data_IF_072695598071
#
_entry.id   IF_072695598071
#
_cell.length_a   1.000
_cell.length_b   1.000
_cell.length_c   1.000
_cell.angle_alpha   90.00
_cell.angle_beta   90.00
_cell.angle_gamma   90.00
#
_symmetry.space_group_name_H-M   'P 1'
#
loop_
_entity.id
_entity.type
_entity.pdbx_description
1 polymer ?
#
# COMPACT_ATOMS: atom_id res chain seq x y z
N UNK A 1 -1.74 7.15 6.14
CA UNK A 1 -0.84 8.04 7.22
C UNK A 1 -0.13 9.34 6.45
N UNK A 2 -0.49 10.54 6.54
CA UNK A 2 -0.18 11.62 5.90
C UNK A 2 1.47 12.33 7.18
N UNK A 3 2.44 12.51 6.42
CA UNK A 3 2.81 12.02 5.00
C UNK A 3 3.06 10.44 5.18
N UNK A 4 3.35 9.72 3.79
CA UNK A 4 3.26 8.02 3.76
C UNK A 4 4.41 8.39 4.41
N UNK A 5 4.98 7.37 5.19
CA UNK A 5 6.69 6.60 5.35
C UNK A 5 7.02 6.94 4.35
N UNK A 6 6.93 5.76 3.29
CA UNK A 6 7.77 5.70 2.22
C UNK A 6 7.96 6.61 1.60
N UNK A 7 7.28 7.67 1.06
CA UNK A 7 7.95 9.03 0.62
C UNK A 7 8.71 9.57 1.45
N UNK A 8 8.54 9.57 2.90
CA UNK A 8 9.46 10.67 3.75
C UNK A 8 11.00 9.65 3.88
N UNK A 9 10.93 8.19 3.80
CA UNK A 9 12.32 7.54 3.48
C UNK A 9 12.76 8.16 2.07
N UNK A 10 11.99 8.03 1.01
CA UNK A 10 12.71 8.04 -0.16
C UNK A 10 12.80 9.48 0.08
N UNK A 11 12.95 10.71 0.19
CA UNK A 11 13.33 11.73 -0.21
C UNK A 11 14.44 11.80 1.17
N UNK A 12 14.79 11.13 2.18
CA UNK A 12 15.79 11.24 3.11
C UNK A 12 17.02 10.82 1.86
N UNK A 13 16.37 9.54 1.68
CA UNK A 13 17.97 8.75 0.88
C UNK A 13 18.24 9.79 0.00
N UNK A 14 17.14 10.49 -1.11
CA UNK A 14 17.21 11.64 -2.45
C UNK A 14 18.51 12.67 -1.25
N UNK A 15 18.34 13.39 -0.44
CA UNK A 15 19.31 14.27 0.49
C UNK A 15 20.83 13.57 0.74
N UNK A 16 20.97 12.06 0.54
CA UNK A 16 22.34 11.98 1.20
C UNK A 16 23.06 11.47 0.24
N UNK A 17 22.36 10.19 -0.41
CA UNK A 17 22.92 9.17 -1.74
C UNK A 17 23.14 9.95 -2.87
N UNK A 18 24.21 9.49 -3.25
CA UNK A 18 24.95 9.20 -4.36
C UNK A 18 24.01 8.41 -5.43
N UNK A 19 23.01 9.55 -6.30
CA UNK A 19 21.97 8.78 -7.00
C UNK A 19 21.70 9.99 -8.28
N UNK A 20 21.41 9.69 -9.68
CA UNK A 20 21.08 10.36 -10.44
C UNK A 20 19.86 11.19 -10.02
N UNK A 21 19.68 12.37 -10.62
CA UNK A 21 18.72 13.35 -10.05
C UNK A 21 17.51 12.63 -10.73
N UNK A 22 16.68 12.44 -9.51
CA UNK A 22 15.51 12.18 -9.24
C UNK A 22 14.14 12.41 -8.76
N UNK A 23 12.86 13.13 -9.34
CA UNK A 23 11.85 13.65 -8.66
C UNK A 23 11.04 12.74 -8.26
N UNK A 24 11.10 12.64 -7.01
CA UNK A 24 9.71 11.61 -6.52
C UNK A 24 8.44 12.81 -6.87
N UNK A 25 7.04 11.48 -7.36
CA UNK A 25 5.89 12.03 -7.71
C UNK A 25 5.13 10.63 -6.93
N UNK A 26 4.30 11.59 -5.69
CA UNK A 26 3.28 10.74 -4.97
C UNK A 26 2.46 10.56 -5.60
N UNK A 27 1.98 9.28 -5.53
CA UNK A 27 0.60 8.96 -5.87
C UNK A 27 0.10 8.11 -4.70
N UNK A 28 -1.26 8.03 -4.33
CA UNK A 28 -1.80 8.02 -2.57
C UNK A 28 -2.76 7.11 -3.46
N UNK A 29 -2.87 5.99 -2.55
CA UNK A 29 -4.20 5.07 -2.34
C UNK A 29 -5.36 5.81 -1.32
N UNK A 30 -5.72 6.69 -1.77
CA UNK A 30 -7.39 7.10 -0.94
C UNK A 30 -8.46 6.36 -0.26
N UNK A 31 -7.88 5.46 0.94
CA UNK A 31 -8.94 4.77 1.40
C UNK A 31 -10.78 5.17 1.39
N UNK A 32 -10.34 6.25 1.76
CA UNK A 32 -11.89 6.80 1.83
C UNK A 32 -12.61 6.74 0.31
N UNK A 33 -11.64 7.64 -0.83
CA UNK A 33 -12.38 7.53 -1.97
C UNK A 33 -12.78 5.97 -2.14
N UNK A 34 -11.87 4.84 -2.13
CA UNK A 34 -12.43 3.50 -2.27
C UNK A 34 -13.51 3.15 -1.57
N UNK A 35 -13.99 3.44 -0.04
CA UNK A 35 -14.94 3.24 0.64
C UNK A 35 -16.09 3.88 -0.45
N UNK A 36 -16.15 5.22 -0.20
CA UNK A 36 -17.09 5.89 -1.32
C UNK A 36 -17.69 4.99 -2.24
N UNK A 37 -16.83 4.79 -3.44
CA UNK A 37 -17.23 4.27 -4.30
C UNK A 37 -17.97 2.93 -4.11
N UNK A 38 -18.14 2.35 -3.17
CA UNK A 38 -19.82 1.15 -2.77
C UNK A 38 -20.45 1.49 -1.57
N UNK A 39 -21.69 0.81 -1.75
CA UNK A 39 -22.76 1.60 -0.51
C UNK A 39 -22.98 0.01 0.41
N UNK A 40 -22.31 -0.27 1.03
CA UNK A 40 -22.58 -1.68 1.92
C UNK A 40 -23.21 -1.17 2.70
N UNK A 41 -24.32 -2.42 3.72
CA UNK A 41 -24.21 -2.15 5.05
C UNK A 41 -23.59 -2.05 6.06
N UNK A 42 -22.24 -2.45 6.28
CA UNK A 42 -21.49 -2.05 7.13
C UNK A 42 -19.74 -2.18 5.80
N UNK A 43 -18.84 -1.27 6.51
CA UNK A 43 -17.20 -1.05 5.94
C UNK A 43 -16.40 -1.98 6.86
N UNK A 44 -15.45 -3.23 6.32
CA UNK A 44 -14.59 -3.54 7.11
C UNK A 44 -13.09 -3.16 6.66
N UNK A 45 -12.38 -2.24 7.65
CA UNK A 45 -10.67 -2.29 6.73
C UNK A 45 -9.85 -2.39 7.41
N UNK A 46 -8.73 -2.22 7.41
CA UNK A 46 -7.56 -3.15 8.11
C UNK A 46 -7.31 -2.52 8.83
N UNK A 47 -7.50 -1.63 9.67
CA UNK A 47 -6.68 -0.50 10.81
C UNK A 47 -7.82 0.93 10.59
N UNK A 48 -7.76 1.36 12.48
CA UNK A 48 -8.48 2.84 12.46
C UNK A 48 -7.93 3.86 11.92
N UNK A 49 -6.42 3.99 11.39
CA UNK A 49 -5.62 4.42 10.54
C UNK A 49 -5.90 5.42 9.28
N UNK A 50 -7.23 4.85 8.66
CA UNK A 50 -7.50 4.91 7.53
C UNK A 50 -8.40 6.22 7.61
N UNK A 51 -8.85 6.75 8.90
CA UNK A 51 -9.47 8.24 9.34
C UNK A 51 -10.90 8.33 8.13
N UNK A 52 -11.90 7.13 8.59
CA UNK A 52 -13.15 6.67 8.06
C UNK A 52 -14.64 6.63 8.90
N UNK A 53 -14.59 7.22 10.09
CA UNK A 53 -15.28 7.66 11.22
C UNK A 53 -16.44 8.04 9.95
N UNK A 54 -16.06 9.15 9.45
CA UNK A 54 -17.28 9.50 9.24
C UNK A 54 -18.04 9.10 7.13
N UNK A 55 -18.19 7.88 7.81
CA UNK A 55 -18.81 7.41 6.10
C UNK A 55 -19.55 6.68 6.87
N UNK A 56 -21.09 6.98 5.95
CA UNK A 56 -22.43 6.87 6.23
C UNK A 56 -23.23 5.88 6.70
N UNK A 57 -22.41 4.49 6.62
CA UNK A 57 -22.61 3.14 7.19
C UNK A 57 -21.39 2.66 8.22
N UNK A 58 -21.84 1.69 9.14
CA UNK A 58 -20.78 1.59 10.24
C UNK A 58 -19.43 0.65 9.48
N UNK A 59 -18.84 1.25 10.32
CA UNK A 59 -16.69 0.79 10.18
C UNK A 59 -16.56 -0.09 10.88
N UNK A 60 -15.96 -1.06 10.39
CA UNK A 60 -15.37 -1.71 11.47
C UNK A 60 -13.76 -2.21 10.96
N UNK A 61 -12.97 -2.84 12.17
CA UNK A 61 -11.68 -2.69 11.86
C UNK A 61 -11.14 -4.09 12.41
N UNK A 62 -10.43 -4.16 11.26
CA UNK A 62 -9.98 -6.09 10.95
C UNK A 62 -8.98 -6.14 12.32
N UNK A 63 -8.03 -4.86 12.67
CA UNK A 63 -7.14 -5.16 13.64
C UNK A 63 -8.02 -5.84 15.04
N UNK A 64 -8.90 -5.16 15.40
CA UNK A 64 -9.78 -5.24 16.49
C UNK A 64 -10.85 -6.46 16.51
N UNK A 65 -10.64 -7.12 15.23
CA UNK A 65 -11.44 -8.53 15.39
C UNK A 65 -12.89 -8.50 15.84
N UNK A 66 -13.48 -7.70 15.42
CA UNK A 66 -15.15 -7.88 15.67
C UNK A 66 -15.86 -8.92 15.36
N UNK A 67 -17.16 -9.04 16.00
CA UNK A 67 -17.94 -10.32 15.64
C UNK A 67 -18.46 -9.60 13.77
N UNK A 68 -18.59 -10.86 13.45
CA UNK A 68 -18.43 -10.93 12.04
C UNK A 68 -19.91 -10.33 11.32
N UNK A 69 -20.39 -9.27 11.20
CA UNK A 69 -21.25 -9.10 10.18
C UNK A 69 -21.16 -8.68 8.93
N UNK A 70 -22.07 -8.41 7.85
CA UNK A 70 -22.27 -8.35 6.25
C UNK A 70 -22.18 -7.43 5.61
N UNK A 71 -20.06 -7.13 6.10
CA UNK A 71 -19.70 -6.23 5.38
C UNK A 71 -19.00 -6.32 4.28
N UNK A 72 -18.25 -4.90 3.45
CA UNK A 72 -17.70 -4.78 2.55
C UNK A 72 -16.52 -4.39 2.69
N UNK A 73 -15.37 -5.18 2.60
CA UNK A 73 -13.90 -5.55 2.78
C UNK A 73 -13.56 -4.37 2.05
N UNK A 74 -12.90 -3.03 2.44
CA UNK A 74 -11.52 -2.57 2.03
C UNK A 74 -9.95 -2.69 1.95
N UNK A 75 -9.77 -3.73 1.26
CA UNK A 75 -8.65 -4.56 1.81
C UNK A 75 -7.77 -5.18 0.85
N UNK A 76 -6.51 -5.07 0.79
CA UNK A 76 -5.80 -5.77 0.37
C UNK A 76 -5.33 -7.49 0.50
N UNK A 77 -4.86 -8.53 -0.21
CA UNK A 77 -4.58 -9.85 -0.07
C UNK A 77 -4.11 -10.28 1.29
N UNK A 78 -3.16 -9.09 2.08
CA UNK A 78 -3.17 -9.24 3.33
C UNK A 78 -4.23 -9.40 4.80
N UNK A 79 -5.23 -8.51 3.79
CA UNK A 79 -6.40 -7.97 4.64
C UNK A 79 -7.41 -9.53 4.38
N UNK A 80 -7.38 -9.96 3.54
CA UNK A 80 -8.03 -11.16 3.15
C UNK A 80 -7.45 -11.88 4.04
N UNK A 81 -6.27 -12.71 3.73
CA UNK A 81 -5.60 -13.61 4.50
C UNK A 81 -5.88 -13.74 6.21
N UNK A 82 -6.24 -12.41 6.62
CA UNK A 82 -6.45 -12.06 8.24
C UNK A 82 -8.06 -12.87 8.54
N UNK A 83 -8.76 -12.22 7.29
CA UNK A 83 -10.26 -12.42 7.36
C UNK A 83 -10.75 -13.81 7.39
N UNK A 84 -9.92 -14.81 6.53
CA UNK A 84 -9.75 -16.17 6.43
C UNK A 84 -9.77 -16.47 7.75
N UNK A 85 -8.98 -15.99 8.02
CA UNK A 85 -7.81 -16.80 9.41
C UNK A 85 -9.20 -16.44 11.15
N UNK A 86 -9.80 -15.16 10.68
CA UNK A 86 -10.64 -15.25 11.75
C UNK A 86 -11.80 -15.93 11.84
N UNK A 87 -12.55 -15.58 10.31
CA UNK A 87 -14.00 -15.49 10.22
C UNK A 87 -14.41 -17.22 9.08
N UNK A 88 -13.18 -17.90 8.57
CA UNK A 88 -13.37 -19.03 7.72
C UNK A 88 -14.06 -18.41 6.44
N UNK A 89 -13.98 -16.96 6.34
CA UNK A 89 -14.78 -17.10 4.69
C UNK A 89 -14.00 -15.69 4.00
N UNK A 90 -14.87 -15.34 2.45
CA UNK A 90 -14.12 -14.21 2.39
C UNK A 90 -15.54 -13.48 1.98
N UNK A 91 -14.99 -11.93 1.89
CA UNK A 91 -16.14 -10.91 2.37
C UNK A 91 -16.32 -10.26 0.32
N UNK A 92 -17.33 -9.66 0.43
CA UNK A 92 -17.15 -8.73 -0.99
C UNK A 92 -15.65 -7.89 -0.66
N UNK A 93 -15.11 -7.44 -1.38
CA UNK A 93 -14.16 -6.94 -1.52
C UNK A 93 -13.51 -5.65 -2.53
N UNK A 94 -13.17 -4.80 -2.07
CA UNK A 94 -12.74 -3.29 -2.85
C UNK A 94 -11.28 -3.75 -2.56
N UNK A 95 -9.94 -3.87 -3.91
CA UNK A 95 -8.57 -3.79 -3.79
C UNK A 95 -8.27 -2.31 -3.43
N UNK A 96 -7.42 -2.45 -2.65
CA UNK A 96 -6.40 -1.53 -2.36
C UNK A 96 -5.14 -1.91 -2.26
N UNK A 97 -4.54 -2.76 -3.47
CA UNK A 97 -3.37 -3.50 -3.51
C UNK A 97 -2.28 -2.80 -4.30
N UNK A 98 -1.13 -1.79 -3.39
CA UNK A 98 -0.19 -1.28 -4.27
C UNK A 98 0.08 -1.96 -5.92
N UNK A 99 0.37 -3.06 -5.60
CA UNK A 99 0.60 -4.12 -6.73
C UNK A 99 0.14 -4.48 -7.22
N UNK A 100 -1.68 -4.51 -7.30
CA UNK A 100 -2.50 -4.60 -8.24
C UNK A 100 -3.06 -3.43 -9.09
N UNK A 101 -2.78 -2.14 -8.27
CA UNK A 101 -3.00 -0.85 -9.08
C UNK A 101 -1.84 -0.68 -9.70
N UNK A 102 -0.72 -1.15 -9.74
CA UNK A 102 0.41 -0.61 -10.29
C UNK A 102 0.43 -1.14 -11.53
N UNK A 103 -0.05 -2.09 -11.64
CA UNK A 103 -0.26 -3.08 -12.83
C UNK A 103 0.98 -2.88 -13.55
N UNK A 104 0.61 -3.14 -14.69
CA UNK A 104 2.06 -2.85 -15.95
C UNK A 104 2.84 -1.77 -16.10
N UNK A 105 2.81 -0.68 -15.51
CA UNK A 105 3.73 0.46 -15.29
C UNK A 105 4.98 0.23 -15.76
N UNK A 106 5.25 1.21 -16.68
CA UNK A 106 6.37 1.73 -17.79
C UNK A 106 7.28 2.80 -17.16
N UNK A 107 6.65 3.39 -15.70
CA UNK A 107 7.02 4.39 -15.25
C UNK A 107 8.17 3.76 -13.99
N UNK A 108 9.19 4.31 -13.51
CA UNK A 108 10.00 3.68 -12.51
C UNK A 108 9.36 4.11 -11.31
N UNK A 109 8.87 2.74 -10.45
CA UNK A 109 7.19 2.73 -9.07
C UNK A 109 8.13 2.38 -8.29
N UNK A 110 8.35 2.76 -7.12
CA UNK A 110 8.37 1.89 -5.80
C UNK A 110 7.48 2.51 -4.82
N UNK A 111 6.72 0.72 -4.20
CA UNK A 111 5.94 0.94 -3.91
C UNK A 111 6.12 -0.02 -2.04
N UNK A 112 5.26 0.01 -1.77
CA UNK A 112 5.71 -0.78 -0.72
C UNK A 112 4.00 -2.05 -0.14
N UNK A 113 4.88 -3.33 -0.18
CA UNK A 113 3.75 -4.55 0.18
C UNK A 113 4.18 -4.90 1.46
N UNK A 114 2.71 -5.01 1.66
CA UNK A 114 2.87 -6.23 3.32
C UNK A 114 2.80 -7.61 3.58
N UNK A 115 2.93 -7.79 2.21
CA UNK A 115 3.63 -9.49 2.20
C UNK A 115 4.47 -9.42 2.20
N UNK A 116 5.50 -8.38 1.66
CA UNK A 116 7.23 -8.92 1.80
C UNK A 116 7.67 -8.58 3.09
N UNK A 117 8.72 -9.20 3.98
CA UNK A 117 8.96 -9.20 4.99
C UNK A 117 10.51 -8.72 5.11
N UNK A 118 11.47 -8.96 4.13
CA UNK A 118 12.94 -9.16 4.52
C UNK A 118 13.48 -8.25 3.46
N UNK A 119 13.17 -8.34 2.12
CA UNK A 119 14.17 -8.19 1.18
C UNK A 119 13.15 -7.03 0.16
N UNK A 120 14.27 -6.40 -0.85
CA UNK A 120 13.34 -6.04 -2.30
C UNK A 120 12.74 -6.98 -3.18
N UNK A 121 12.04 -6.60 -4.06
CA UNK A 121 11.84 -7.13 -5.19
C UNK A 121 11.68 -6.40 -6.01
N UNK A 122 12.59 -6.92 -7.74
CA UNK A 122 11.71 -6.35 -8.97
C UNK A 122 11.25 -6.81 -9.74
N UNK A 123 9.92 -6.05 -10.34
CA UNK A 123 9.06 -6.76 -11.08
C UNK A 123 8.90 -5.10 -12.26
N UNK A 124 10.12 -5.55 -13.31
CA UNK A 124 10.06 -4.80 -14.16
C UNK A 124 10.51 -3.62 -13.90
N UNK A 125 9.52 -2.28 -13.88
CA UNK A 125 10.41 -0.98 -13.63
C UNK A 125 9.15 -0.95 -12.24
N UNK A 126 9.20 -2.14 -11.44
CA UNK A 126 8.43 -1.28 -10.21
C UNK A 126 9.18 -1.95 -9.47
N UNK A 127 9.81 -1.33 -7.77
CA UNK A 127 10.46 -1.61 -7.00
C UNK A 127 9.96 -2.01 -5.75
N UNK A 128 9.71 -2.95 -5.21
CA UNK A 128 8.44 -3.00 -4.21
C UNK A 128 9.63 -3.65 -2.69
N UNK A 129 9.47 -2.81 -1.64
CA UNK A 129 9.72 -2.94 -0.39
C UNK A 129 9.45 -3.41 0.40
N UNK A 130 9.81 -4.06 1.45
CA UNK A 130 8.88 -4.29 2.83
C UNK A 130 8.36 -3.24 3.51
N UNK A 131 6.73 -3.92 4.11
CA UNK A 131 6.39 -3.21 5.21
C UNK A 131 7.18 -2.38 5.90
N UNK A 132 8.16 -2.75 6.65
CA UNK A 132 8.96 -2.80 7.77
C UNK A 132 10.56 -1.73 6.90
N UNK A 133 10.33 -1.82 5.36
CA UNK A 133 11.74 -1.09 4.73
C UNK A 133 12.09 0.17 5.51
N UNK A 134 13.86 0.38 5.46
CA UNK A 134 14.14 1.18 6.28
C UNK A 134 15.04 1.87 4.84
N UNK A 135 15.84 2.90 5.10
CA UNK A 135 16.62 3.77 4.53
C UNK A 135 17.71 2.91 3.57
N UNK A 136 18.56 2.11 3.83
CA UNK A 136 19.02 0.92 3.00
C UNK A 136 18.58 0.12 1.95
N UNK A 137 17.09 -0.27 2.70
CA UNK A 137 16.19 -0.75 1.05
C UNK A 137 15.80 0.19 0.66
N UNK A 138 15.41 1.39 0.84
CA UNK A 138 14.98 2.39 -0.15
C UNK A 138 15.95 3.06 -0.87
N UNK A 139 17.34 3.43 -0.47
CA UNK A 139 18.35 3.32 -1.50
C UNK A 139 18.77 1.97 -2.35
N UNK A 140 18.85 0.77 -1.86
CA UNK A 140 19.13 -0.16 -3.08
C UNK A 140 18.19 0.07 -3.81
N UNK A 141 16.18 0.11 -3.76
CA UNK A 141 15.29 0.49 -4.61
C UNK A 141 15.96 1.48 -5.59
N UNK A 142 16.06 2.50 -4.98
CA UNK A 142 16.19 3.78 -5.83
C UNK A 142 17.46 3.48 -6.61
N UNK A 143 18.46 3.20 -6.54
CA UNK A 143 19.64 3.04 -6.81
C UNK A 143 19.44 1.79 -8.25
N UNK A 144 18.52 0.86 -8.16
CA UNK A 144 17.87 -0.63 -9.28
C UNK A 144 17.12 0.10 -10.04
N UNK A 145 16.22 0.85 -9.59
CA UNK A 145 15.18 1.79 -10.25
C UNK A 145 15.82 3.03 -11.96
N UNK A 146 16.87 3.50 -10.91
CA UNK A 146 18.29 4.13 -11.83
C UNK A 146 18.83 3.98 -12.60
N UNK A 147 19.20 2.36 -12.77
CA UNK A 147 20.31 1.90 -13.51
C UNK A 147 19.66 1.27 -15.06
N UNK A 148 18.44 1.20 -14.92
CA UNK A 148 17.90 0.75 -16.28
C UNK A 148 17.05 2.37 -16.97
N UNK A 149 17.12 3.47 -16.39
CA UNK A 149 16.43 4.51 -16.79
C UNK A 149 17.58 5.46 -17.95
N UNK A 150 17.22 5.29 -19.35
CA UNK A 150 18.14 6.18 -20.24
C UNK A 150 18.04 7.71 -20.01
N UNK A 151 18.82 8.36 -19.85
CA UNK A 151 18.99 9.75 -19.20
C UNK A 151 19.20 10.36 -20.87
N UNK A 152 17.95 10.63 -21.62
CA UNK A 152 17.58 12.11 -22.94
C UNK A 152 18.66 13.21 -22.75
#
# INVERSE_FOLDING_TARGET
PEPPKLYGLARQVLSYADLPPIRLELERIEVRELAESVHPSAYLVPCRSGGLDDLPASVYFLDERPERHDWTMIGCERSLQFHRHFYGDEPPRVEMCPRLIAGERKEPTLLKCCLLETHIEQDKNIMVVPWGADLAMVEAALRKLSEEVEYA
#
